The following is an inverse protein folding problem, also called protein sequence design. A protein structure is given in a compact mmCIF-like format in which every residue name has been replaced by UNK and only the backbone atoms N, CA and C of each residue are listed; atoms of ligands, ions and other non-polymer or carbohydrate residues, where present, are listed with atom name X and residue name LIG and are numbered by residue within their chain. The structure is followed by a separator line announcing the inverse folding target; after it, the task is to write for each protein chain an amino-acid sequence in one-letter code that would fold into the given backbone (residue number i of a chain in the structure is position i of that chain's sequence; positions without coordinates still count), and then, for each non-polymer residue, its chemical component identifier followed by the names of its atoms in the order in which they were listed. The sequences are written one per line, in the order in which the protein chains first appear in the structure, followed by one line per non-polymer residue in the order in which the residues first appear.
data_IF_318761800115
#
_entry.id   IF_318761800115
#
_cell.length_a   1.000
_cell.length_b   1.000
_cell.length_c   1.000
_cell.angle_alpha   90.00
_cell.angle_beta   90.00
_cell.angle_gamma   90.00
#
_symmetry.space_group_name_H-M   'P 1'
#
loop_
_entity.id
_entity.type
_entity.pdbx_description
1 polymer ?
#
# COMPACT_ATOMS: atom_id res chain seq x y z
N UNK A 1 -30.18 -36.97 -31.48
CA UNK A 1 -29.56 -36.39 -32.47
C UNK A 1 -30.39 -34.81 -32.94
N UNK A 2 -29.94 -33.72 -32.05
CA UNK A 2 -29.07 -33.10 -32.60
C UNK A 2 -28.55 -32.11 -31.46
N UNK A 3 -27.32 -31.89 -30.95
CA UNK A 3 -26.59 -31.02 -30.41
C UNK A 3 -26.34 -29.74 -30.73
N UNK A 4 -26.53 -28.77 -29.87
CA UNK A 4 -26.40 -27.46 -30.58
C UNK A 4 -26.35 -26.37 -29.46
N UNK A 5 -24.89 -26.27 -28.60
CA UNK A 5 -23.79 -25.45 -28.77
C UNK A 5 -24.56 -24.65 -28.32
N UNK A 6 -23.15 -24.26 -26.85
CA UNK A 6 -22.95 -23.31 -25.98
C UNK A 6 -22.57 -22.14 -26.73
N UNK A 7 -23.37 -21.34 -26.80
CA UNK A 7 -22.48 -19.79 -27.13
C UNK A 7 -21.29 -19.09 -26.01
N UNK A 8 -20.39 -19.82 -26.88
CA UNK A 8 -18.87 -18.95 -26.22
C UNK A 8 -18.40 -17.14 -26.28
N UNK A 9 -19.65 -16.42 -26.60
CA UNK A 9 -19.44 -15.37 -27.46
C UNK A 9 -20.18 -14.10 -26.42
N UNK A 10 -19.42 -14.00 -24.81
CA UNK A 10 -18.56 -12.77 -24.60
C UNK A 10 -16.87 -13.33 -24.50
N UNK A 11 -16.74 -12.88 -26.03
CA UNK A 11 -15.45 -11.96 -26.18
C UNK A 11 -14.98 -11.22 -25.07
N UNK A 12 -14.50 -11.32 -24.10
CA UNK A 12 -14.04 -10.77 -22.97
C UNK A 12 -12.45 -9.66 -23.95
N UNK A 13 -13.17 -9.07 -24.26
CA UNK A 13 -11.87 -7.69 -25.28
C UNK A 13 -11.12 -8.15 -24.34
N UNK A 14 -9.39 -8.42 -24.41
CA UNK A 14 -8.38 -8.58 -23.54
C UNK A 14 -7.68 -7.39 -24.49
N UNK A 15 -8.51 -6.26 -23.10
CA UNK A 15 -8.32 -5.12 -23.10
C UNK A 15 -6.44 -4.98 -22.68
N UNK A 16 -5.84 -4.44 -23.97
CA UNK A 16 -4.34 -4.03 -23.38
C UNK A 16 -4.12 -3.61 -22.07
N UNK A 17 -2.92 -4.65 -21.27
CA UNK A 17 -3.26 -4.52 -19.80
C UNK A 17 -1.71 -3.57 -19.69
N UNK A 18 -1.66 -2.47 -19.00
CA UNK A 18 -0.76 -1.67 -18.91
C UNK A 18 0.92 -2.61 -18.53
N UNK A 19 1.42 -2.33 -19.53
CA UNK A 19 3.26 -3.36 -18.85
C UNK A 19 3.70 -2.96 -18.11
N UNK A 20 3.63 -1.83 -16.99
CA UNK A 20 4.06 -2.10 -15.40
C UNK A 20 3.92 -2.87 -14.59
N UNK A 21 2.50 -4.43 -15.44
CA UNK A 21 2.04 -5.10 -14.15
C UNK A 21 1.50 -5.08 -13.06
N UNK A 22 0.32 -3.42 -13.37
CA UNK A 22 -0.65 -3.17 -12.20
C UNK A 22 -1.52 -3.84 -12.36
N UNK A 23 -1.86 -4.76 -13.70
CA UNK A 23 -2.94 -5.56 -13.95
C UNK A 23 -3.95 -4.25 -14.70
N UNK A 24 -4.24 -2.91 -14.42
CA UNK A 24 -5.44 -1.69 -15.27
C UNK A 24 -5.19 -1.52 -16.67
N UNK A 25 -5.90 -1.48 -17.24
CA UNK A 25 -6.29 -1.16 -19.11
C UNK A 25 -5.38 0.24 -19.44
N UNK A 26 -4.44 -0.12 -20.57
CA UNK A 26 -3.91 0.79 -20.85
C UNK A 26 -4.99 1.65 -21.34
N UNK A 27 -4.64 2.54 -21.66
CA UNK A 27 -5.51 3.96 -22.39
C UNK A 27 -5.16 3.72 -23.74
N UNK A 28 -5.87 4.25 -24.29
CA UNK A 28 -5.40 4.28 -26.12
C UNK A 28 -4.60 5.90 -26.41
N UNK A 29 -3.72 5.60 -26.67
CA UNK A 29 -3.30 6.81 -27.39
C UNK A 29 -4.22 7.64 -28.56
N UNK A 30 -3.68 9.18 -28.02
CA UNK A 30 -5.12 9.78 -28.54
C UNK A 30 -4.48 10.20 -29.52
N UNK A 31 -3.14 10.53 -29.90
CA UNK A 31 -2.62 11.18 -31.07
C UNK A 31 -1.43 10.12 -31.55
N UNK A 32 -1.03 10.40 -33.08
CA UNK A 32 0.37 9.62 -33.08
C UNK A 32 1.48 10.72 -32.89
N UNK A 33 2.13 10.17 -32.48
CA UNK A 33 3.46 10.60 -31.68
C UNK A 33 5.18 9.65 -32.06
N UNK A 34 5.74 10.00 -33.48
CA UNK A 34 6.82 9.20 -33.98
C UNK A 34 7.74 9.31 -33.15
N UNK A 35 8.05 10.19 -32.06
CA UNK A 35 9.38 9.99 -31.16
C UNK A 35 8.87 9.04 -29.96
N UNK A 36 8.35 8.16 -29.88
CA UNK A 36 7.93 7.84 -29.15
C UNK A 36 7.24 6.31 -29.19
N UNK A 37 7.01 6.28 -30.23
CA UNK A 37 6.34 5.43 -31.42
C UNK A 37 5.10 4.91 -31.32
N UNK A 38 4.32 5.76 -30.55
CA UNK A 38 2.95 5.62 -30.25
C UNK A 38 2.48 6.31 -31.77
N UNK A 39 1.14 5.36 -31.99
CA UNK A 39 -0.03 5.48 -33.18
C UNK A 39 -1.25 5.73 -32.64
N UNK A 40 -2.03 6.36 -32.77
CA UNK A 40 -3.19 6.81 -32.64
C UNK A 40 -4.13 5.70 -32.36
N UNK A 41 -5.32 5.61 -31.29
CA UNK A 41 -5.95 4.37 -31.27
C UNK A 41 -5.62 3.19 -30.55
N UNK A 42 -3.78 3.34 -30.91
CA UNK A 42 -3.44 1.70 -29.88
C UNK A 42 -2.84 2.02 -28.49
N UNK A 43 -2.89 0.91 -27.89
CA UNK A 43 -3.00 1.33 -26.79
C UNK A 43 -1.61 1.51 -26.24
N UNK A 44 -1.36 2.70 -25.43
CA UNK A 44 -0.08 3.17 -24.68
C UNK A 44 0.73 1.92 -24.38
N UNK A 45 2.07 1.74 -23.80
CA UNK A 45 2.91 0.60 -23.25
C UNK A 45 2.47 0.63 -21.92
N UNK A 46 2.25 1.85 -21.09
CA UNK A 46 1.95 1.89 -20.15
C UNK A 46 0.96 3.37 -19.57
N UNK A 47 0.61 3.21 -18.55
CA UNK A 47 -0.66 4.56 -17.93
C UNK A 47 0.24 5.60 -17.67
N UNK A 48 -0.31 6.67 -18.13
CA UNK A 48 0.44 7.81 -17.46
C UNK A 48 1.08 7.95 -15.97
N UNK A 49 2.36 8.30 -15.52
CA UNK A 49 2.85 8.07 -13.75
C UNK A 49 3.10 6.87 -13.48
N UNK A 50 2.75 5.87 -14.70
CA UNK A 50 3.34 4.45 -14.19
C UNK A 50 4.54 4.06 -14.64
N UNK A 51 5.69 4.81 -14.37
CA UNK A 51 6.89 4.34 -14.41
C UNK A 51 7.56 3.97 -13.78
N UNK A 52 8.47 2.56 -13.53
CA UNK A 52 8.92 2.39 -13.32
C UNK A 52 10.12 2.57 -12.01
N UNK A 53 10.16 4.47 -11.75
CA UNK A 53 10.80 5.20 -11.19
C UNK A 53 10.18 5.81 -10.24
N UNK A 54 8.38 5.90 -10.13
CA UNK A 54 7.64 6.36 -9.41
C UNK A 54 6.37 5.08 -9.33
N UNK A 55 6.08 3.89 -9.46
CA UNK A 55 5.57 3.37 -8.91
C UNK A 55 6.33 2.45 -7.61
N UNK A 56 5.70 2.67 -6.06
CA UNK A 56 6.32 2.45 -4.90
C UNK A 56 6.04 0.60 -5.16
N UNK A 57 7.57 0.10 -4.43
CA UNK A 57 7.36 -0.76 -4.58
C UNK A 57 7.45 -1.29 -2.77
N UNK A 58 6.16 -1.11 -3.04
CA UNK A 58 5.78 -1.80 -1.50
C UNK A 58 5.76 -3.23 -0.84
N UNK A 59 6.87 -4.02 -1.69
CA UNK A 59 7.72 -4.84 -1.33
C UNK A 59 8.89 -4.90 -0.44
N UNK A 60 9.56 -3.55 -0.76
CA UNK A 60 10.55 -3.14 0.15
C UNK A 60 10.60 -3.50 1.79
N UNK A 61 10.76 -4.26 1.89
CA UNK A 61 10.21 -4.75 3.84
C UNK A 61 11.22 -5.82 4.01
N UNK A 62 11.82 -6.13 4.84
CA UNK A 62 12.23 -7.64 5.55
C UNK A 62 11.68 -7.87 6.79
N UNK A 63 11.21 -9.18 6.77
CA UNK A 63 10.99 -9.86 7.97
C UNK A 63 11.96 -9.78 9.29
N UNK A 64 11.39 -9.27 10.33
CA UNK A 64 11.66 -9.35 11.80
C UNK A 64 10.70 -9.63 13.31
N UNK A 65 11.28 -10.24 14.23
CA UNK A 65 10.38 -10.65 15.01
C UNK A 65 10.76 -9.28 16.36
N UNK A 66 9.25 -8.44 16.47
CA UNK A 66 9.48 -7.37 17.44
C UNK A 66 8.09 -8.43 18.86
N UNK A 67 8.17 -9.72 18.77
CA UNK A 67 7.37 -9.90 19.91
C UNK A 67 5.74 -9.48 20.04
N UNK A 68 5.39 -9.69 18.77
CA UNK A 68 3.71 -9.67 18.22
C UNK A 68 3.84 -11.20 17.90
N UNK A 69 2.13 -11.65 17.91
CA UNK A 69 2.05 -12.91 17.37
C UNK A 69 2.35 -13.10 16.19
N UNK A 70 3.04 -11.95 14.47
CA UNK A 70 3.73 -12.39 14.01
C UNK A 70 4.28 -11.79 13.37
N UNK A 71 5.47 -12.21 12.37
CA UNK A 71 6.32 -11.69 12.23
C UNK A 71 5.87 -10.00 11.58
N UNK A 72 6.55 -8.86 11.98
CA UNK A 72 6.21 -7.46 10.87
C UNK A 72 7.30 -7.61 9.87
N UNK A 73 6.52 -7.00 9.21
CA UNK A 73 7.41 -6.46 7.79
C UNK A 73 7.91 -5.05 8.05
N UNK A 74 9.29 -5.26 8.33
CA UNK A 74 10.16 -3.98 8.54
C UNK A 74 10.45 -2.86 7.43
N UNK A 75 10.03 -1.83 6.93
CA UNK A 75 10.44 -0.95 6.24
C UNK A 75 11.75 -0.73 5.80
N UNK A 76 12.08 -1.05 4.35
CA UNK A 76 13.95 -0.80 4.04
C UNK A 76 13.90 0.57 3.71
N UNK A 77 12.47 1.48 3.57
CA UNK A 77 13.23 2.93 3.11
C UNK A 77 13.70 3.68 4.32
N UNK A 78 14.21 4.78 3.92
CA UNK A 78 14.40 6.09 4.96
C UNK A 78 12.76 5.92 6.09
N UNK A 79 12.49 5.90 7.38
CA UNK A 79 11.77 6.67 8.24
C UNK A 79 11.35 8.57 8.07
N UNK A 80 10.60 8.65 8.55
CA UNK A 80 9.71 9.81 8.61
C UNK A 80 10.44 10.80 9.77
N UNK A 81 11.20 12.01 10.52
CA UNK A 81 11.06 12.28 11.72
C UNK A 81 10.19 12.13 12.20
N UNK A 82 9.00 11.41 12.55
CA UNK A 82 7.91 10.80 13.50
C UNK A 82 8.48 9.20 13.31
N UNK A 83 9.00 8.85 13.06
CA UNK A 83 9.43 6.94 13.17
C UNK A 83 8.89 6.32 11.83
N UNK A 84 8.14 7.18 10.98
CA UNK A 84 7.44 5.76 9.89
C UNK A 84 7.85 6.34 9.00
N UNK A 85 7.55 4.48 8.24
CA UNK A 85 8.38 4.56 7.11
C UNK A 85 7.59 5.44 6.03
N UNK A 86 8.54 5.67 4.67
CA UNK A 86 7.96 6.80 3.59
C UNK A 86 8.17 5.74 2.68
N UNK A 87 7.15 6.69 1.37
CA UNK A 87 7.31 5.80 0.26
C UNK A 87 6.88 6.85 -0.83
N UNK A 88 7.24 7.08 -1.83
CA UNK A 88 6.45 7.87 -3.04
C UNK A 88 5.30 6.85 -3.73
N UNK A 89 4.15 7.81 -4.19
CA UNK A 89 3.07 6.70 -4.55
C UNK A 89 2.84 7.84 -5.92
N UNK A 90 2.50 7.97 -7.24
CA UNK A 90 2.35 8.21 -8.05
C UNK A 90 2.85 9.72 -8.04
N UNK A 91 4.54 9.74 -7.33
CA UNK A 91 4.87 11.17 -7.08
C UNK A 91 5.09 11.65 -5.76
N UNK A 92 3.60 11.30 -5.27
CA UNK A 92 3.23 12.07 -3.98
C UNK A 92 4.06 10.59 -2.53
N UNK A 93 4.58 11.73 -1.87
CA UNK A 93 5.32 11.20 -0.34
C UNK A 93 4.29 10.68 0.11
N UNK A 94 3.88 9.46 0.69
CA UNK A 94 2.92 9.15 1.48
C UNK A 94 3.78 8.15 2.67
N UNK A 95 2.90 7.94 3.39
CA UNK A 95 2.86 6.90 4.90
C UNK A 95 3.44 5.40 4.50
N UNK A 96 4.61 4.70 4.32
CA UNK A 96 4.91 3.18 3.90
C UNK A 96 3.65 2.44 4.20
N UNK A 97 3.16 2.36 5.58
CA UNK A 97 2.30 1.30 5.83
C UNK A 97 0.93 1.90 5.61
N UNK A 98 0.33 3.07 5.18
CA UNK A 98 -0.72 3.11 4.74
C UNK A 98 -1.01 2.90 3.18
N UNK A 99 0.25 3.32 2.49
CA UNK A 99 0.44 2.57 0.92
C UNK A 99 0.21 1.19 0.62
N UNK A 100 0.70 0.52 1.51
CA UNK A 100 0.81 -0.83 2.11
C UNK A 100 -1.06 -1.22 1.66
N UNK A 101 -1.55 -0.80 2.97
CA UNK A 101 -2.59 -1.43 3.61
C UNK A 101 -3.77 -0.79 2.41
N UNK A 102 -3.38 0.11 1.74
CA UNK A 102 -4.58 0.32 1.22
C UNK A 102 -4.39 -0.15 -0.25
N UNK A 103 -3.33 -0.41 -0.61
CA UNK A 103 -3.08 -1.86 -1.63
C UNK A 103 -3.61 -2.67 -2.01
N UNK A 104 -3.92 -3.23 -0.68
CA UNK A 104 -4.28 -4.79 -0.13
C UNK A 104 -5.99 -4.25 0.06
N UNK A 105 -6.03 -3.50 1.15
CA UNK A 105 -7.41 -3.46 1.21
C UNK A 105 -8.25 -2.24 0.65
N UNK A 106 -8.14 -1.82 0.35
CA UNK A 106 -8.86 -0.85 -0.76
C UNK A 106 -8.53 0.66 0.14
N UNK A 107 -8.98 1.65 -0.65
CA UNK A 107 -8.73 2.87 0.35
C UNK A 107 -9.37 3.22 1.53
N UNK A 108 -8.44 3.88 2.82
CA UNK A 108 -8.86 3.88 3.78
C UNK A 108 -9.53 5.15 4.08
N UNK A 109 -10.64 5.58 4.79
CA UNK A 109 -11.77 6.65 4.71
C UNK A 109 -10.84 7.67 5.39
N UNK A 110 -10.99 9.07 5.22
CA UNK A 110 -10.15 10.06 5.53
C UNK A 110 -10.02 10.37 6.65
N UNK A 111 -11.05 9.99 7.96
CA UNK A 111 -11.41 9.89 8.96
C UNK A 111 -10.92 9.16 9.45
N UNK A 112 -10.08 7.78 9.22
CA UNK A 112 -9.65 6.98 9.91
C UNK A 112 -8.21 6.95 9.91
N UNK A 113 -7.76 6.65 11.19
CA UNK A 113 -6.45 6.57 11.37
C UNK A 113 -5.78 4.78 11.36
N UNK A 114 -4.96 4.68 11.24
CA UNK A 114 -3.97 3.16 11.25
C UNK A 114 -3.46 3.46 12.54
N UNK A 115 -3.69 2.15 13.20
CA UNK A 115 -3.26 2.07 14.57
C UNK A 115 -2.40 0.73 14.56
N UNK A 116 -1.16 0.85 14.65
CA UNK A 116 -0.53 -0.67 15.09
C UNK A 116 -0.21 -1.46 16.39
N UNK A 117 -0.95 -2.42 16.04
CA UNK A 117 -1.41 -3.61 16.90
C UNK A 117 0.23 -3.95 17.45
N UNK A 118 1.28 -4.16 16.65
CA UNK A 118 2.54 -4.62 17.31
C UNK A 118 3.72 -3.66 17.30
N UNK A 119 2.69 -1.78 17.97
CA UNK A 119 3.21 -0.93 18.44
C UNK A 119 4.63 -0.49 17.66
N UNK A 120 5.36 -1.49 16.30
CA UNK A 120 6.58 -1.12 15.57
C UNK A 120 6.01 -0.03 14.40
N UNK A 121 6.18 1.46 14.62
CA UNK A 121 6.34 2.25 13.60
C UNK A 121 6.40 1.81 11.82
N UNK A 122 7.65 1.22 11.89
CA UNK A 122 8.11 0.66 11.09
C UNK A 122 7.48 -0.39 10.32
N UNK A 123 6.35 -0.96 10.87
CA UNK A 123 5.94 -1.60 10.50
C UNK A 123 4.84 -2.38 8.92
N UNK A 124 4.97 -2.58 8.26
CA UNK A 124 3.76 -2.61 6.90
C UNK A 124 2.81 -3.21 7.04
N UNK A 125 3.46 -4.50 7.20
CA UNK A 125 1.94 -5.80 7.38
C UNK A 125 0.86 -5.25 7.65
N UNK A 126 -0.74 -5.23 6.61
CA UNK A 126 -1.50 -4.88 7.04
C UNK A 126 -2.22 -5.75 8.07
N UNK A 127 -2.05 -7.00 8.42
CA UNK A 127 -2.61 -8.08 9.32
C UNK A 127 -2.27 -7.36 10.59
N UNK A 128 -1.23 -6.49 10.55
CA UNK A 128 -0.48 -5.44 12.12
C UNK A 128 -1.37 -4.25 12.13
N UNK A 129 -2.01 -3.95 11.67
CA UNK A 129 -3.12 -2.19 11.66
C UNK A 129 -4.55 -2.68 11.69
N UNK A 130 -5.06 -1.43 12.86
CA UNK A 130 -6.65 -1.50 12.70
C UNK A 130 -6.61 -0.34 12.00
N UNK A 131 -7.49 0.19 11.51
CA UNK A 131 -8.30 1.18 11.25
C UNK A 131 -9.12 1.75 12.17
N UNK A 132 -8.88 2.98 13.12
CA UNK A 132 -9.51 3.55 14.22
C UNK A 132 -9.54 5.09 14.13
N UNK A 133 -10.90 5.51 15.07
CA UNK A 133 -10.89 6.80 14.51
C UNK A 133 -9.98 7.45 15.65
N UNK A 134 -9.77 8.75 15.32
CA UNK A 134 -8.74 9.56 15.44
C UNK A 134 -8.55 9.59 17.94
N UNK A 135 -9.55 9.94 18.03
CA UNK A 135 -10.38 9.60 19.44
C UNK A 135 -9.21 8.41 20.03
N UNK A 136 -9.87 6.88 19.35
CA UNK A 136 -9.54 6.01 19.78
C UNK A 136 -7.90 5.57 19.90
N UNK A 137 -7.08 6.00 18.57
CA UNK A 137 -5.68 6.33 18.57
C UNK A 137 -4.88 6.87 19.55
N UNK A 138 -5.62 8.24 20.05
CA UNK A 138 -5.24 8.97 20.89
C UNK A 138 -5.15 8.07 22.62
N UNK A 139 -6.49 7.80 22.79
CA UNK A 139 -6.93 7.01 24.07
C UNK A 139 -5.50 5.81 23.95
N UNK A 140 -5.58 5.05 22.90
CA UNK A 140 -4.47 3.84 23.06
C UNK A 140 -3.10 4.42 23.43
N UNK A 141 -2.45 5.33 22.57
CA UNK A 141 -1.30 6.07 22.83
C UNK A 141 -1.36 6.61 24.11
N UNK A 142 -2.22 7.07 25.14
CA UNK A 142 -2.12 7.47 26.26
C UNK A 142 -2.19 6.45 27.40
N UNK A 143 -2.67 5.52 27.08
CA UNK A 143 -2.46 4.53 27.75
C UNK A 143 -1.22 3.56 28.01
N UNK A 144 -0.75 3.67 26.38
CA UNK A 144 0.33 2.62 26.28
C UNK A 144 1.89 3.90 27.26
N UNK A 145 1.42 4.75 27.33
CA UNK A 145 2.36 6.19 27.73
C UNK A 145 2.49 5.52 29.10
N UNK A 146 0.67 5.44 30.15
CA UNK A 146 1.08 5.58 31.18
C UNK A 146 1.24 4.57 31.75
N UNK A 147 1.25 3.29 31.16
CA UNK A 147 1.69 2.24 31.73
C UNK A 147 3.59 1.97 31.49
N UNK A 148 4.02 2.78 30.56
CA UNK A 148 5.67 3.02 30.44
C UNK A 148 5.90 3.59 31.47
N UNK A 149 5.47 4.85 32.03
CA UNK A 149 5.73 5.64 33.38
C UNK A 149 5.72 5.31 34.54
N UNK A 150 4.21 4.30 34.65
CA UNK A 150 4.12 3.22 35.94
C UNK A 150 5.79 2.39 35.86
N UNK A 151 6.16 1.83 34.76
CA UNK A 151 6.88 1.02 35.10
C UNK A 151 8.69 1.73 35.14
N UNK A 152 8.91 2.52 34.91
CA UNK A 152 10.13 3.61 35.08
C UNK A 152 10.21 3.57 37.03
N UNK A 153 8.56 4.73 37.44
CA UNK A 153 8.32 4.34 38.67
C UNK A 153 8.75 3.61 39.49
N UNK A 154 8.28 2.50 39.24
CA UNK A 154 8.28 0.72 40.05
C UNK A 154 9.68 0.40 40.01
N UNK A 155 10.77 0.88 39.27
CA UNK A 155 12.11 0.39 39.00
C UNK A 155 12.31 1.31 39.87
N UNK A 156 12.99 2.46 39.66
CA UNK A 156 13.37 3.90 40.67
C UNK A 156 12.82 3.62 41.84
N UNK A 157 11.74 3.00 42.35
CA UNK A 157 11.58 2.56 43.79
C UNK A 157 12.49 1.32 44.56
N UNK A 158 12.61 0.70 43.70
CA UNK A 158 13.15 -0.94 43.75
C UNK A 158 14.74 -0.83 44.22
#
# INVERSE_FOLDING_TARGET
MTTFQINEDRLAQVTPSCTCGCGLPAPLAQRNNARLGHVKGEPLPRIAGHNRKGMADLSRYSEADHGYNTLCWDWAGAPSRKGYGTTQVDGIKKNAHRAVYEAENGKLPRDLHLDHLCRNKLCVRPSHMEPVTPLENERRKRAALALVVRMIELEDAA
#
